data_IF_535473381447
#
_entry.id   IF_535473381447
#
_cell.length_a   1.000
_cell.length_b   1.000
_cell.length_c   1.000
_cell.angle_alpha   90.00
_cell.angle_beta   90.00
_cell.angle_gamma   90.00
#
_symmetry.space_group_name_H-M   'P 1'
#
loop_
_entity.id
_entity.type
_entity.pdbx_description
1 polymer ?
#
# COMPACT_ATOMS: atom_id res chain seq x y z
N UNK A 1 -25.37 22.16 65.81
CA UNK A 1 -26.09 20.59 66.43
C UNK A 1 -25.79 20.85 68.17
N UNK A 2 -24.39 20.65 68.36
CA UNK A 2 -24.30 20.73 70.04
C UNK A 2 -24.31 22.10 70.40
N UNK A 3 -24.10 23.14 69.54
CA UNK A 3 -24.12 24.68 70.01
C UNK A 3 -25.25 25.45 69.80
N UNK A 4 -26.41 24.33 69.02
CA UNK A 4 -28.14 24.66 69.01
C UNK A 4 -28.61 24.11 70.42
N UNK A 5 -28.26 23.48 70.72
CA UNK A 5 -28.84 22.49 72.20
C UNK A 5 -28.08 23.46 72.86
N UNK A 6 -27.07 23.53 73.25
CA UNK A 6 -27.03 24.74 74.23
C UNK A 6 -27.78 25.95 74.24
N UNK A 7 -27.71 26.64 73.20
CA UNK A 7 -28.45 27.94 73.05
C UNK A 7 -29.81 27.71 73.25
N UNK A 8 -30.42 26.44 72.90
CA UNK A 8 -32.09 25.68 73.50
C UNK A 8 -31.81 25.98 74.68
N UNK A 9 -30.93 25.03 75.42
CA UNK A 9 -31.13 24.82 77.18
C UNK A 9 -31.06 26.27 77.71
N UNK A 10 -30.13 27.06 77.02
CA UNK A 10 -29.84 28.71 77.92
C UNK A 10 -31.48 29.66 77.53
N UNK A 11 -32.12 29.84 76.11
CA UNK A 11 -33.33 29.56 75.47
C UNK A 11 -34.59 29.34 76.88
N UNK A 12 -34.75 28.10 77.01
CA UNK A 12 -35.38 27.44 78.00
C UNK A 12 -35.42 28.18 79.47
N UNK A 13 -33.65 28.08 79.98
CA UNK A 13 -33.73 28.74 81.59
C UNK A 13 -33.82 30.12 81.43
N UNK A 14 -33.89 31.35 80.49
CA UNK A 14 -34.22 31.55 80.60
C UNK A 14 -35.67 32.11 80.27
N UNK A 15 -36.70 31.44 79.70
CA UNK A 15 -38.21 31.10 79.19
C UNK A 15 -38.86 30.68 80.59
N UNK A 16 -38.57 30.08 81.83
CA UNK A 16 -38.80 29.68 83.19
C UNK A 16 -38.09 30.06 83.73
N UNK A 17 -37.58 30.75 84.08
CA UNK A 17 -37.31 31.96 85.49
C UNK A 17 -38.71 32.36 85.69
N UNK A 18 -38.57 32.55 87.16
CA UNK A 18 -39.65 33.56 87.52
C UNK A 18 -39.87 35.12 86.96
N UNK A 19 -40.98 35.38 86.60
CA UNK A 19 -40.55 36.76 86.32
C UNK A 19 -41.51 37.43 87.87
N UNK A 20 -40.81 38.81 88.00
CA UNK A 20 -41.48 39.18 89.04
C UNK A 20 -42.75 40.65 88.54
N UNK A 21 -43.73 40.06 89.15
CA UNK A 21 -44.43 41.55 88.92
C UNK A 21 -44.17 42.92 89.41
N UNK A 22 -44.24 43.37 88.35
CA UNK A 22 -43.92 45.02 88.49
C UNK A 22 -42.59 45.56 87.99
N UNK A 23 -41.61 44.77 87.70
CA UNK A 23 -40.12 44.94 87.45
C UNK A 23 -40.51 44.11 86.23
N UNK A 24 -39.56 44.71 85.12
CA UNK A 24 -39.37 44.01 83.82
C UNK A 24 -38.18 43.02 84.23
N UNK A 25 -37.82 41.82 85.40
CA UNK A 25 -36.75 41.06 85.75
C UNK A 25 -37.33 39.84 85.91
N UNK A 26 -36.31 38.64 85.27
CA UNK A 26 -37.04 37.53 85.29
C UNK A 26 -35.60 37.46 86.49
N UNK A 27 -35.78 36.18 87.36
CA UNK A 27 -35.31 35.60 88.43
C UNK A 27 -34.76 34.11 87.93
N UNK A 28 -33.54 33.68 87.85
CA UNK A 28 -32.80 32.68 87.33
C UNK A 28 -31.76 32.56 88.59
N UNK A 29 -31.59 31.07 88.43
CA UNK A 29 -30.52 30.23 88.80
C UNK A 29 -28.95 30.69 88.54
N UNK A 30 -28.26 30.95 89.46
CA UNK A 30 -27.03 31.42 89.09
C UNK A 30 -25.70 30.25 88.42
N UNK A 31 -26.72 28.84 89.31
CA UNK A 31 -25.70 27.46 89.05
C UNK A 31 -25.92 27.30 87.35
N UNK A 32 -27.29 27.21 87.25
CA UNK A 32 -27.81 26.81 85.35
C UNK A 32 -26.93 27.79 84.89
N UNK A 33 -27.28 28.93 84.42
CA UNK A 33 -27.02 29.91 83.73
C UNK A 33 -25.53 29.79 83.71
N UNK A 34 -24.70 29.67 84.90
CA UNK A 34 -23.38 29.89 84.57
C UNK A 34 -23.09 28.31 83.84
N UNK A 35 -23.43 27.26 84.45
CA UNK A 35 -23.14 25.85 83.64
C UNK A 35 -23.09 25.75 81.78
N UNK A 36 -24.59 26.56 82.00
CA UNK A 36 -24.66 27.15 80.00
C UNK A 36 -23.85 27.93 79.33
N UNK A 37 -23.64 29.00 80.18
CA UNK A 37 -22.57 30.04 79.83
C UNK A 37 -21.30 29.49 79.42
N UNK A 38 -20.90 28.23 80.87
CA UNK A 38 -18.92 27.57 80.34
C UNK A 38 -19.25 26.69 79.26
N UNK A 39 -20.20 25.82 79.14
CA UNK A 39 -20.39 25.03 78.23
C UNK A 39 -20.59 25.80 76.62
N UNK A 40 -21.64 26.76 76.72
CA UNK A 40 -21.24 27.96 74.90
C UNK A 40 -19.82 28.41 74.49
N UNK A 41 -18.85 28.84 76.27
CA UNK A 41 -17.74 29.32 75.64
C UNK A 41 -16.46 28.62 75.40
N UNK A 42 -16.95 27.02 76.03
CA UNK A 42 -16.27 25.99 75.32
C UNK A 42 -16.64 25.30 73.90
N UNK A 43 -17.66 25.54 73.27
CA UNK A 43 -18.27 25.06 72.17
C UNK A 43 -18.02 26.05 71.19
N UNK A 44 -18.15 27.60 70.99
CA UNK A 44 -18.36 28.22 70.02
C UNK A 44 -16.72 28.42 69.57
N UNK A 45 -15.70 28.41 70.58
CA UNK A 45 -14.70 28.46 69.46
C UNK A 45 -14.31 27.42 68.38
N UNK A 46 -14.54 25.70 69.35
CA UNK A 46 -14.72 24.43 68.85
C UNK A 46 -15.28 24.41 67.51
N UNK A 47 -16.66 25.05 67.37
CA UNK A 47 -17.24 25.18 66.03
C UNK A 47 -16.97 26.27 64.96
N UNK A 48 -16.43 27.35 65.67
CA UNK A 48 -16.07 27.92 64.61
C UNK A 48 -14.57 27.71 63.76
N UNK A 49 -13.98 26.92 64.52
CA UNK A 49 -12.73 26.07 64.15
C UNK A 49 -13.15 24.83 62.95
N UNK A 50 -14.40 24.62 63.06
CA UNK A 50 -14.89 23.47 62.15
C UNK A 50 -15.44 24.11 60.91
N UNK A 51 -15.79 25.43 61.23
CA UNK A 51 -16.00 26.03 60.18
C UNK A 51 -15.42 26.51 59.31
N UNK A 52 -13.58 27.03 60.25
CA UNK A 52 -12.70 27.31 59.03
C UNK A 52 -12.35 26.33 58.19
N UNK A 53 -11.80 24.61 59.42
CA UNK A 53 -11.85 23.85 58.84
C UNK A 53 -12.35 23.27 56.84
N UNK A 54 -13.52 23.63 57.50
CA UNK A 54 -14.35 22.58 56.63
C UNK A 54 -14.51 23.55 55.23
N UNK A 55 -14.60 25.21 55.73
CA UNK A 55 -14.33 26.05 54.10
C UNK A 55 -12.83 25.75 53.77
N UNK A 56 -11.39 25.89 53.93
CA UNK A 56 -10.49 25.70 53.83
C UNK A 56 -10.02 24.33 52.97
N UNK A 57 -10.80 23.24 53.81
CA UNK A 57 -10.86 21.91 52.42
C UNK A 57 -12.06 22.24 51.51
N UNK A 58 -13.02 22.78 51.40
CA UNK A 58 -13.85 22.92 50.19
C UNK A 58 -12.84 23.72 49.36
N UNK A 59 -12.34 25.19 49.54
CA UNK A 59 -11.65 25.37 48.79
C UNK A 59 -9.72 24.72 47.85
N UNK A 60 -9.40 23.86 49.14
CA UNK A 60 -8.45 23.07 48.29
C UNK A 60 -9.11 21.96 47.43
N UNK A 61 -9.70 21.57 48.03
CA UNK A 61 -11.34 20.36 46.67
C UNK A 61 -10.98 21.07 45.43
N UNK A 62 -12.00 22.26 45.69
CA UNK A 62 -12.31 23.22 44.18
C UNK A 62 -10.35 23.63 43.80
N UNK A 63 -9.60 23.69 44.62
CA UNK A 63 -8.43 24.14 43.67
C UNK A 63 -8.15 23.08 42.86
N UNK A 64 -7.25 21.50 43.74
CA UNK A 64 -7.47 20.40 43.04
C UNK A 64 -8.57 19.96 41.95
N UNK A 65 -9.67 20.25 42.04
CA UNK A 65 -10.54 19.84 40.80
C UNK A 65 -10.04 20.89 39.86
N UNK A 66 -9.83 21.91 39.62
CA UNK A 66 -9.41 22.53 38.42
C UNK A 66 -8.01 22.93 38.18
N UNK A 67 -7.66 22.33 38.71
CA UNK A 67 -5.99 21.98 38.19
C UNK A 67 -5.99 20.09 37.52
N UNK A 68 -6.85 19.29 38.21
CA UNK A 68 -7.10 18.37 37.32
C UNK A 68 -8.07 18.42 36.12
N UNK A 69 -9.04 19.50 36.27
CA UNK A 69 -9.62 19.91 35.27
C UNK A 69 -8.50 19.87 33.72
N UNK A 70 -7.26 21.38 34.39
CA UNK A 70 -6.67 21.92 33.59
C UNK A 70 -5.86 21.28 32.70
N UNK A 71 -5.05 19.70 33.82
CA UNK A 71 -4.17 18.75 33.13
C UNK A 71 -4.67 17.90 32.15
N UNK A 72 -5.94 17.79 32.61
CA UNK A 72 -6.99 16.62 31.58
C UNK A 72 -7.21 17.65 30.06
N UNK A 73 -7.10 18.73 30.16
CA UNK A 73 -7.97 19.60 29.08
C UNK A 73 -5.94 19.57 28.16
N UNK A 74 -5.11 20.06 29.07
CA UNK A 74 -3.69 19.94 28.30
C UNK A 74 -3.57 18.51 27.66
N UNK A 75 -3.54 17.23 28.22
CA UNK A 75 -3.41 16.12 27.86
C UNK A 75 -4.23 15.37 26.76
N UNK A 76 -5.65 16.23 26.79
CA UNK A 76 -6.48 15.69 25.74
C UNK A 76 -5.87 16.80 24.55
N UNK A 77 -5.57 17.91 24.45
CA UNK A 77 -4.97 18.51 23.26
C UNK A 77 -3.77 18.05 22.69
N UNK A 78 -3.23 17.62 23.66
CA UNK A 78 -1.46 17.18 23.61
C UNK A 78 -1.89 15.55 22.48
N UNK A 79 -3.07 14.56 23.01
CA UNK A 79 -3.30 13.70 22.48
C UNK A 79 -3.67 13.83 21.17
N UNK A 80 -4.59 15.06 21.44
CA UNK A 80 -5.11 15.33 20.04
C UNK A 80 -4.18 15.66 19.08
N UNK A 81 -3.52 16.71 19.12
CA UNK A 81 -2.14 17.07 18.21
C UNK A 81 -1.71 15.64 17.94
N UNK A 82 -0.97 14.86 18.37
CA UNK A 82 -0.22 13.59 18.56
C UNK A 82 -1.60 13.09 17.14
N UNK A 83 -2.39 12.36 17.54
CA UNK A 83 -3.34 11.87 15.95
C UNK A 83 -3.52 12.47 15.36
N UNK A 84 -3.67 13.89 15.07
CA UNK A 84 -3.44 14.71 13.84
C UNK A 84 -2.68 14.56 12.98
N UNK A 85 -1.21 14.50 13.80
CA UNK A 85 0.15 14.24 13.11
C UNK A 85 0.20 12.70 12.31
N UNK A 86 -0.27 12.00 13.02
CA UNK A 86 0.17 10.59 12.81
C UNK A 86 -0.63 10.24 11.35
N UNK A 87 -1.92 11.09 11.43
CA UNK A 87 -3.14 10.69 10.61
C UNK A 87 -2.69 11.67 9.04
N UNK A 88 -1.86 12.39 9.29
CA UNK A 88 -1.28 13.52 8.21
C UNK A 88 0.10 12.48 7.45
N UNK A 89 0.86 11.58 8.69
CA UNK A 89 1.91 10.85 7.91
C UNK A 89 1.33 9.82 7.45
N UNK A 90 0.05 9.23 7.96
CA UNK A 90 -0.24 8.30 7.22
C UNK A 90 -1.03 8.43 5.92
N UNK A 91 -1.78 9.44 5.93
CA UNK A 91 -2.27 10.01 4.80
C UNK A 91 -1.24 10.39 3.61
N UNK A 92 0.13 10.43 4.15
CA UNK A 92 1.10 11.16 2.94
C UNK A 92 1.74 9.86 2.31
N UNK A 93 1.43 8.93 3.48
CA UNK A 93 2.66 7.37 3.21
C UNK A 93 1.34 7.06 2.29
N UNK A 94 0.34 6.99 2.33
CA UNK A 94 -0.58 6.23 1.66
C UNK A 94 -0.75 6.54 0.03
N UNK A 95 -0.46 8.22 -0.21
CA UNK A 95 -0.44 8.91 -1.42
C UNK A 95 0.67 8.33 -2.08
N UNK A 96 1.61 8.77 -1.63
CA UNK A 96 3.17 8.04 -1.73
C UNK A 96 3.43 6.65 -2.73
N UNK A 97 1.78 5.79 -1.62
CA UNK A 97 2.08 4.56 -2.14
C UNK A 97 1.23 4.43 -3.18
N UNK A 98 0.14 4.80 -3.43
CA UNK A 98 -0.44 5.38 -4.70
C UNK A 98 0.02 5.88 -5.95
N UNK A 99 1.47 6.72 -5.98
CA UNK A 99 1.88 6.82 -7.01
C UNK A 99 3.05 6.13 -7.61
N UNK A 100 3.76 5.37 -6.19
CA UNK A 100 4.45 4.01 -6.66
C UNK A 100 3.84 2.89 -7.14
N UNK A 101 2.51 2.70 -6.87
CA UNK A 101 1.98 2.04 -7.86
C UNK A 101 1.92 2.36 -9.27
N UNK A 102 0.76 3.46 -9.02
CA UNK A 102 0.81 3.87 -10.93
C UNK A 102 2.19 3.62 -11.56
N UNK A 103 3.30 4.46 -10.92
CA UNK A 103 4.58 4.53 -11.88
C UNK A 103 5.09 3.13 -12.43
N UNK A 104 4.47 1.98 -11.38
CA UNK A 104 4.77 0.73 -11.55
C UNK A 104 4.09 -0.01 -12.75
N UNK A 105 2.86 0.62 -12.71
CA UNK A 105 1.54 -0.18 -13.68
C UNK A 105 2.39 0.49 -15.04
N UNK A 106 2.54 1.77 -14.79
CA UNK A 106 2.57 2.68 -16.65
C UNK A 106 4.40 1.98 -17.32
N UNK A 107 4.82 1.80 -15.98
CA UNK A 107 6.11 1.30 -15.91
C UNK A 107 5.96 -0.45 -17.10
N UNK A 108 5.25 -1.32 -16.31
CA UNK A 108 4.68 -2.41 -16.92
C UNK A 108 3.92 -2.71 -17.76
N UNK A 109 3.03 -1.88 -18.48
CA UNK A 109 2.53 -1.10 -19.86
C UNK A 109 3.30 -0.85 -20.76
N UNK A 110 4.42 0.00 -20.27
CA UNK A 110 5.25 0.27 -21.28
C UNK A 110 6.56 -0.88 -21.80
N UNK A 111 6.90 -1.92 -20.47
CA UNK A 111 7.15 -3.15 -21.25
C UNK A 111 6.51 -4.16 -21.77
N UNK A 112 5.28 -4.50 -21.84
CA UNK A 112 4.58 -4.95 -22.60
C UNK A 112 4.23 -4.83 -24.02
N UNK A 113 3.71 -3.15 -24.10
CA UNK A 113 3.74 -2.70 -25.72
C UNK A 113 5.19 -2.74 -26.32
N UNK A 114 6.60 -2.67 -25.52
CA UNK A 114 7.81 -2.59 -26.07
C UNK A 114 8.16 -4.10 -26.32
N UNK A 115 7.66 -5.01 -26.09
CA UNK A 115 7.96 -6.38 -26.24
C UNK A 115 7.01 -6.82 -26.84
N UNK A 116 5.81 -6.49 -27.26
CA UNK A 116 4.67 -6.93 -28.57
C UNK A 116 5.15 -6.34 -29.56
N UNK A 117 5.78 -5.00 -29.59
CA UNK A 117 6.37 -4.16 -30.32
C UNK A 117 7.80 -5.25 -31.22
N UNK A 118 8.73 -5.69 -29.91
CA UNK A 118 9.33 -6.36 -30.50
C UNK A 118 9.08 -7.58 -31.22
N UNK A 119 8.35 -8.30 -30.95
CA UNK A 119 8.30 -10.02 -31.32
C UNK A 119 7.22 -9.53 -32.23
N UNK A 120 6.66 -8.57 -32.83
CA UNK A 120 6.04 -8.41 -34.21
C UNK A 120 6.95 -8.39 -35.34
N UNK A 121 8.57 -7.33 -34.70
CA UNK A 121 9.30 -7.17 -35.57
C UNK A 121 10.31 -8.51 -35.63
N UNK A 122 10.50 -9.42 -34.67
CA UNK A 122 11.13 -10.27 -34.73
C UNK A 122 10.70 -11.51 -35.62
N UNK A 123 9.41 -11.31 -35.40
CA UNK A 123 7.94 -12.38 -36.82
C UNK A 123 8.23 -11.89 -38.10
N UNK A 124 7.96 -10.40 -37.86
CA UNK A 124 8.43 -9.77 -39.82
C UNK A 124 9.75 -10.27 -40.12
N UNK A 125 11.07 -10.21 -39.44
CA UNK A 125 11.72 -10.67 -39.86
C UNK A 125 12.47 -11.95 -40.11
N UNK A 126 12.09 -12.69 -39.26
CA UNK A 126 12.05 -14.10 -39.32
C UNK A 126 11.16 -14.89 -40.40
N UNK A 127 10.09 -14.00 -40.96
CA UNK A 127 9.47 -14.77 -42.10
C UNK A 127 10.08 -13.95 -43.03
N UNK A 128 10.59 -13.08 -43.49
CA UNK A 128 10.95 -12.50 -44.37
C UNK A 128 12.58 -12.97 -44.65
N UNK A 129 13.23 -13.51 -43.78
CA UNK A 129 14.52 -14.10 -43.82
C UNK A 129 14.50 -15.37 -44.39
N UNK A 130 13.28 -16.38 -43.82
CA UNK A 130 12.83 -17.45 -44.64
C UNK A 130 12.23 -17.53 -46.12
N UNK A 131 11.65 -16.50 -46.08
CA UNK A 131 11.60 -16.12 -47.94
C UNK A 131 12.04 -16.01 -48.57
N UNK A 132 13.39 -15.30 -48.17
CA UNK A 132 14.54 -15.12 -48.63
C UNK A 132 15.77 -16.20 -49.21
N UNK A 133 15.33 -16.91 -48.30
CA UNK A 133 16.22 -18.33 -47.90
C UNK A 133 15.40 -19.18 -48.66
N UNK A 134 14.38 -19.24 -49.11
CA UNK A 134 13.45 -20.11 -49.66
C UNK A 134 13.73 -19.92 -51.39
N UNK A 135 13.61 -18.56 -51.65
CA UNK A 135 13.41 -18.07 -52.93
C UNK A 135 15.43 -18.74 -53.43
N UNK A 136 16.24 -17.97 -52.74
CA UNK A 136 18.01 -18.21 -53.07
C UNK A 136 17.79 -19.75 -53.14
N UNK A 137 17.16 -21.11 -52.03
CA UNK A 137 17.53 -21.75 -52.31
C UNK A 137 17.03 -22.73 -53.38
N UNK A 138 15.69 -21.99 -54.09
CA UNK A 138 15.01 -22.46 -55.26
C UNK A 138 15.95 -22.19 -56.69
N UNK A 139 16.41 -20.89 -56.55
CA UNK A 139 17.61 -20.51 -57.76
C UNK A 139 18.24 -21.40 -57.77
N UNK A 140 19.25 -21.51 -56.66
CA UNK A 140 20.34 -22.22 -56.40
C UNK A 140 19.95 -23.73 -57.27
N UNK A 141 18.68 -24.71 -57.20
CA UNK A 141 18.33 -25.85 -57.33
C UNK A 141 17.77 -25.48 -59.20
N UNK A 142 17.44 -24.66 -59.27
CA UNK A 142 17.47 -24.20 -60.91
C UNK A 142 18.50 -24.16 -61.64
N UNK A 143 19.58 -23.29 -61.42
CA UNK A 143 20.70 -23.51 -61.76
C UNK A 143 21.44 -24.69 -61.91
N UNK A 144 21.49 -25.52 -60.83
CA UNK A 144 22.11 -27.09 -61.16
C UNK A 144 21.45 -27.57 -61.39
N UNK A 145 20.08 -27.50 -61.81
CA UNK A 145 19.15 -28.41 -63.27
C UNK A 145 19.23 -28.00 -64.45
N UNK A 146 20.00 -26.94 -64.44
CA UNK A 146 20.13 -26.34 -66.06
C UNK A 146 21.28 -26.81 -66.04
N UNK A 147 22.32 -27.04 -65.56
CA UNK A 147 23.32 -27.24 -65.47
C UNK A 147 23.75 -28.46 -66.00
N UNK A 148 23.21 -29.39 -65.14
CA UNK A 148 22.80 -31.16 -65.25
C UNK A 148 22.68 -30.86 -66.93
N UNK A 149 21.46 -30.55 -67.26
CA UNK A 149 20.62 -30.70 -68.49
C UNK A 149 21.99 -29.99 -69.21
N UNK A 150 22.38 -28.86 -69.44
CA UNK A 150 23.25 -28.44 -70.47
C UNK A 150 24.17 -29.77 -70.96
N UNK A 151 24.57 -30.04 -69.49
CA UNK A 151 25.61 -31.28 -69.51
C UNK A 151 25.20 -32.69 -70.38
N UNK A 152 24.47 -33.14 -69.52
CA UNK A 152 23.97 -34.28 -70.52
C UNK A 152 23.68 -34.08 -71.68
N UNK A 153 22.79 -32.86 -72.26
CA UNK A 153 22.59 -32.70 -73.55
C UNK A 153 24.01 -32.63 -74.47
N UNK A 154 25.14 -32.15 -74.12
CA UNK A 154 26.24 -32.21 -74.96
C UNK A 154 26.53 -33.36 -75.01
N UNK A 155 26.75 -34.24 -74.10
CA UNK A 155 27.26 -35.58 -73.46
C UNK A 155 26.67 -36.82 -74.59
N UNK A 156 24.96 -36.42 -74.73
CA UNK A 156 23.87 -36.97 -75.29
C UNK A 156 24.22 -36.69 -77.27
N UNK A 157 24.73 -35.88 -77.68
CA UNK A 157 24.99 -35.12 -78.67
C UNK A 157 26.18 -35.77 -79.36
N UNK A 158 26.91 -35.64 -78.32
CA UNK A 158 28.52 -36.68 -78.10
C UNK A 158 28.77 -37.77 -78.37
N UNK A 159 27.87 -38.80 -78.02
CA UNK A 159 27.58 -39.78 -78.01
C UNK A 159 26.70 -40.31 -79.03
N UNK A 160 25.54 -39.46 -80.07
CA UNK A 160 25.46 -39.51 -80.96
C UNK A 160 25.92 -39.23 -82.20
N UNK A 161 26.41 -38.05 -82.28
CA UNK A 161 27.85 -37.84 -83.41
C UNK A 161 28.76 -38.85 -83.39
N UNK A 162 29.41 -39.99 -82.52
CA UNK A 162 29.90 -40.77 -82.46
C UNK A 162 29.36 -42.11 -83.16
N UNK A 163 28.22 -42.24 -82.66
CA UNK A 163 27.19 -43.59 -82.75
C UNK A 163 26.93 -43.33 -84.57
N UNK A 164 26.36 -42.64 -85.23
CA UNK A 164 26.66 -41.68 -86.34
C UNK A 164 28.08 -41.92 -87.43
N UNK A 165 29.24 -41.32 -86.78
CA UNK A 165 30.09 -41.94 -87.62
C UNK A 165 30.71 -43.39 -87.54
N UNK A 166 30.39 -43.93 -86.31
CA UNK A 166 31.05 -45.68 -86.41
C UNK A 166 30.01 -46.07 -87.25
N UNK A 167 28.30 -45.79 -87.75
CA UNK A 167 27.33 -46.19 -88.76
C UNK A 167 28.01 -45.84 -89.98
N UNK A 168 28.03 -45.35 -90.80
CA UNK A 168 28.89 -44.06 -91.56
C UNK A 168 30.29 -45.30 -91.62
N UNK A 169 31.49 -45.07 -91.01
CA UNK A 169 32.65 -46.05 -90.62
C UNK A 169 32.25 -47.54 -91.24
N UNK A 170 31.36 -47.99 -90.82
CA UNK A 170 30.64 -49.34 -91.04
C UNK A 170 30.17 -49.96 -92.52
N UNK A 171 29.21 -48.88 -93.13
CA UNK A 171 28.99 -48.39 -94.65
C UNK A 171 29.17 -48.10 -94.90
N UNK A 172 30.97 -47.73 -94.74
CA UNK A 172 31.76 -47.89 -95.83
C UNK A 172 32.77 -48.94 -95.56
N UNK A 173 33.18 -49.45 -94.98
CA UNK A 173 33.73 -50.67 -94.94
C UNK A 173 32.86 -52.13 -95.95
N UNK A 174 31.97 -52.23 -95.53
CA UNK A 174 30.98 -52.70 -96.19
C UNK A 174 30.94 -52.33 -97.75
N UNK A 175 31.00 -51.30 -97.65
CA UNK A 175 31.03 -51.10 -99.67
C UNK A 175 32.24 -51.27 -100.29
N UNK A 176 33.58 -51.22 -99.17
CA UNK A 176 34.77 -51.30 -99.61
C UNK A 176 34.60 -52.98 -99.61
N UNK A 177 34.36 -53.61 -99.34
CA UNK A 177 34.39 -54.86 -99.27
C UNK A 177 33.05 -56.09 -99.92
N UNK A 178 32.10 -55.10 -100.73
CA UNK A 178 31.33 -55.88 -101.87
C UNK A 178 31.78 -55.38 -103.21
N UNK A 179 32.76 -53.87 -103.16
CA UNK A 179 33.51 -54.01 -104.76
C UNK A 179 35.03 -54.95 -104.57
N UNK A 180 35.51 -55.54 -103.76
CA UNK A 180 36.35 -56.51 -103.79
C UNK A 180 35.60 -57.71 -103.97
N UNK A 181 34.83 -58.47 -104.15
CA UNK A 181 34.14 -59.40 -104.56
C UNK A 181 33.90 -59.97 -106.16
N UNK A 182 33.98 -58.76 -106.94
CA UNK A 182 34.20 -58.70 -108.15
C UNK A 182 35.44 -58.73 -109.59
N UNK A 183 36.66 -59.12 -109.09
CA UNK A 183 37.80 -59.05 -109.21
C UNK A 183 38.72 -60.29 -109.24
N UNK A 184 38.37 -61.11 -108.79
CA UNK A 184 39.48 -62.50 -109.08
C UNK A 184 38.58 -63.52 -110.25
N UNK A 185 39.05 -63.13 -111.44
CA UNK A 185 38.46 -63.58 -112.16
C UNK A 185 39.58 -65.05 -112.77
N UNK A 186 38.23 -66.35 -113.30
CA UNK A 186 39.18 -66.52 -114.32
C UNK A 186 39.49 -68.76 -114.27
#
# INVERSE_FOLDING_TARGET
MELDKILDEMESILSDGWRIPLVNKVMIDENEITMVMDKLRAAVPLEVKRAHDLLEEQKNIIDKSRAEADHIVEQAHAEGGRIVDLAKAEADRLVRQEEVVKAAEEKANGIIATTQQYDRDMRAAADAYAEKLHSESMQYAMDVFNYLEENLTKTLSAVRDNGNALKSSYDADHQLNAGDKGEEEK
#
